data_IF_107568488819
#
_entry.id   IF_107568488819
#
_cell.length_a   1.000
_cell.length_b   1.000
_cell.length_c   1.000
_cell.angle_alpha   90.00
_cell.angle_beta   90.00
_cell.angle_gamma   90.00
#
_symmetry.space_group_name_H-M   'P 1'
#
loop_
_entity.id
_entity.type
_entity.pdbx_description
1 polymer ?
#
# COMPACT_ATOMS: atom_id res chain seq x y z
N UNK A 1 -23.61 4.10 6.77
CA UNK A 1 -22.75 3.53 7.56
C UNK A 1 -21.78 3.10 6.65
N UNK A 2 -21.52 3.51 5.50
CA UNK A 2 -20.62 3.28 4.74
C UNK A 2 -19.72 4.11 4.64
N UNK A 3 -20.00 5.38 5.49
CA UNK A 3 -18.39 6.41 5.33
C UNK A 3 -17.60 6.23 6.22
N UNK A 4 -17.64 5.44 7.38
CA UNK A 4 -16.70 4.76 8.75
C UNK A 4 -15.93 3.75 8.13
N UNK A 5 -16.60 2.74 6.89
CA UNK A 5 -15.88 2.64 6.48
C UNK A 5 -14.70 2.57 5.56
N UNK A 6 -15.03 3.46 5.00
CA UNK A 6 -13.99 4.01 3.74
C UNK A 6 -13.15 4.47 4.58
N UNK A 7 -13.14 5.90 5.27
CA UNK A 7 -12.52 6.13 6.14
C UNK A 7 -11.14 5.82 6.66
N UNK A 8 -11.69 4.13 7.61
CA UNK A 8 -11.01 3.51 8.02
C UNK A 8 -10.13 2.36 7.26
N UNK A 9 -10.69 2.02 5.88
CA UNK A 9 -10.04 1.58 5.01
C UNK A 9 -8.68 2.26 4.62
N UNK A 10 -8.87 3.04 3.97
CA UNK A 10 -7.92 4.94 3.72
C UNK A 10 -7.58 4.99 4.98
N UNK A 11 -7.40 4.81 5.82
CA UNK A 11 -6.38 5.32 7.19
C UNK A 11 -5.24 4.25 7.45
N UNK A 12 -5.96 2.85 7.11
CA UNK A 12 -5.20 1.18 7.06
C UNK A 12 -4.42 1.54 5.91
N UNK A 13 -4.71 1.63 4.75
CA UNK A 13 -4.16 1.55 3.66
C UNK A 13 -2.64 3.13 3.61
N UNK A 14 -2.86 3.65 4.22
CA UNK A 14 -1.91 5.20 4.81
C UNK A 14 -0.90 4.49 5.54
N UNK A 15 -1.60 3.82 6.59
CA UNK A 15 -0.13 3.29 7.65
C UNK A 15 0.64 1.99 6.90
N UNK A 16 -0.51 1.37 6.37
CA UNK A 16 0.66 0.32 5.67
C UNK A 16 1.66 0.33 4.88
N UNK A 17 1.19 1.88 3.92
CA UNK A 17 1.90 2.63 3.16
C UNK A 17 3.38 3.21 3.94
N UNK A 18 3.16 3.75 4.74
CA UNK A 18 4.26 4.07 5.42
C UNK A 18 5.04 3.20 6.70
N UNK A 19 4.39 1.93 6.72
CA UNK A 19 4.82 0.93 7.36
C UNK A 19 6.21 0.06 6.24
N UNK A 20 5.40 0.01 5.16
CA UNK A 20 6.36 -0.37 3.66
C UNK A 20 7.66 0.55 3.60
N UNK A 21 7.35 1.89 3.22
CA UNK A 21 8.77 3.29 2.86
C UNK A 21 9.76 2.69 4.24
N UNK A 22 8.93 2.67 5.49
CA UNK A 22 10.14 2.36 6.71
C UNK A 22 11.05 1.46 6.47
N UNK A 23 10.46 0.15 5.93
CA UNK A 23 10.22 -1.04 6.03
C UNK A 23 11.99 -1.68 4.54
N UNK A 24 11.09 -0.96 3.19
CA UNK A 24 11.86 -1.27 2.35
C UNK A 24 13.46 -0.54 1.73
N UNK A 25 14.05 -1.41 1.63
CA UNK A 25 15.63 -0.90 1.06
C UNK A 25 15.11 0.02 0.04
N UNK A 26 16.43 1.35 0.01
CA UNK A 26 16.08 2.61 -0.76
C UNK A 26 15.74 2.54 -2.36
N UNK A 27 16.61 1.06 -2.49
CA UNK A 27 16.10 0.73 -3.88
C UNK A 27 15.12 0.37 -4.44
N UNK A 28 14.24 -0.58 -3.80
CA UNK A 28 12.56 -0.55 -3.90
C UNK A 28 11.36 0.60 -3.59
N UNK A 29 12.42 1.53 -2.74
CA UNK A 29 11.00 2.67 -2.58
C UNK A 29 10.82 3.27 -3.51
N UNK A 30 11.34 3.74 -4.53
CA UNK A 30 10.85 4.39 -6.03
C UNK A 30 9.87 3.24 -7.11
N UNK A 31 10.49 2.32 -7.14
CA UNK A 31 9.36 0.80 -7.39
C UNK A 31 8.37 1.09 -6.39
N UNK A 32 8.25 1.06 -5.61
CA UNK A 32 7.45 0.75 -4.52
C UNK A 32 5.96 2.01 -4.93
N UNK A 33 6.80 3.02 -4.66
CA UNK A 33 6.17 4.09 -5.04
C UNK A 33 5.03 4.47 -6.11
N UNK A 34 5.86 4.30 -7.46
CA UNK A 34 5.55 4.43 -8.62
C UNK A 34 4.10 3.28 -9.26
N UNK A 35 4.68 2.06 -8.39
CA UNK A 35 3.08 1.04 -8.45
C UNK A 35 2.13 1.41 -7.82
N UNK A 36 2.33 2.07 -6.40
CA UNK A 36 1.35 2.21 -5.42
C UNK A 36 0.67 3.47 -6.77
N UNK A 37 1.12 4.92 -6.78
CA UNK A 37 0.64 5.84 -7.20
C UNK A 37 -0.33 5.39 -8.09
N UNK A 38 0.17 4.45 -9.07
CA UNK A 38 -0.90 3.94 -10.18
C UNK A 38 -1.47 2.92 -10.06
N UNK A 39 -1.81 1.93 -8.90
CA UNK A 39 -2.55 1.32 -8.58
C UNK A 39 -4.18 2.39 -7.53
N UNK A 40 -3.18 3.75 -6.63
CA UNK A 40 -4.07 4.43 -6.37
C UNK A 40 -5.04 5.00 -7.24
N UNK A 41 -4.74 5.67 -8.68
CA UNK A 41 -5.26 6.23 -9.63
C UNK A 41 -6.01 5.27 -10.12
N UNK A 42 -5.83 4.21 -10.81
CA UNK A 42 -6.69 2.95 -11.92
C UNK A 42 -7.57 2.41 -11.42
N UNK A 43 -7.22 1.98 -9.92
CA UNK A 43 -7.65 0.82 -9.60
C UNK A 43 -7.51 0.70 -7.52
N UNK A 44 -8.63 2.05 -6.72
CA UNK A 44 -8.17 2.58 -5.35
C UNK A 44 -8.77 1.35 -4.67
N UNK A 45 -10.01 0.20 -4.73
CA UNK A 45 -10.09 -0.55 -4.11
C UNK A 45 -9.19 -1.62 -4.63
N UNK A 46 -8.46 -1.78 -5.19
CA UNK A 46 -7.52 -3.01 -5.11
C UNK A 46 -6.03 -2.43 -4.37
N UNK A 47 -6.15 -1.39 -3.78
CA UNK A 47 -4.87 -0.71 -3.06
C UNK A 47 -4.41 -1.73 -1.74
N UNK A 48 -5.52 -2.60 -1.27
CA UNK A 48 -5.26 -3.30 0.21
C UNK A 48 -4.62 -4.48 -0.33
N UNK A 49 -5.01 -4.82 -1.94
CA UNK A 49 -5.02 -6.44 -2.34
C UNK A 49 -2.99 -6.22 -2.46
N UNK A 50 -2.20 -4.61 -3.56
CA UNK A 50 -1.56 -4.18 -3.38
C UNK A 50 -0.44 -4.32 -2.33
N UNK A 51 -1.25 -3.19 -1.18
CA UNK A 51 -0.13 -3.55 -0.46
C UNK A 51 0.30 -4.81 0.80
N UNK A 52 -0.78 -6.15 0.30
CA UNK A 52 -0.52 -6.74 1.14
C UNK A 52 0.16 -7.78 -0.05
N UNK A 53 0.67 -7.74 -1.04
CA UNK A 53 1.68 -8.45 -1.84
C UNK A 53 2.77 -7.95 -2.08
N UNK A 54 3.31 -6.40 -1.67
CA UNK A 54 4.50 -5.88 -1.07
C UNK A 54 4.94 -6.37 0.46
N UNK A 55 3.90 -6.62 1.07
CA UNK A 55 4.10 -6.91 2.64
C UNK A 55 4.87 -8.53 2.39
N UNK A 56 4.15 -9.22 1.82
CA UNK A 56 4.36 -10.50 1.49
C UNK A 56 5.93 -10.68 0.77
N UNK A 57 5.67 -10.04 -0.33
CA UNK A 57 7.52 -9.93 -1.09
C UNK A 57 8.39 -10.08 -0.19
N UNK A 58 8.47 -8.95 0.80
CA UNK A 58 9.67 -8.30 1.53
C UNK A 58 9.67 -9.54 3.09
N UNK A 59 8.71 -9.95 3.89
CA UNK A 59 8.85 -10.97 4.11
C UNK A 59 8.94 -12.33 3.77
N UNK A 60 9.33 -12.96 2.78
CA UNK A 60 9.66 -13.84 2.24
C UNK A 60 11.01 -13.91 1.98
N UNK A 61 12.30 -13.12 2.21
CA UNK A 61 13.44 -12.93 1.92
C UNK A 61 14.21 -13.10 3.38
#
# INVERSE_FOLDING_TARGET
MLRTYQEIRDRVNQLACEALLEKLPDEARPRFLAEYEAVADAAPERLQEFLHQWWMKDFRG
#
